data_IF_650000575841
#
_entry.id   IF_650000575841
#
_cell.length_a   1.000
_cell.length_b   1.000
_cell.length_c   1.000
_cell.angle_alpha   90.00
_cell.angle_beta   90.00
_cell.angle_gamma   90.00
#
_symmetry.space_group_name_H-M   'P 1'
#
loop_
_entity.id
_entity.type
_entity.pdbx_description
1 polymer ?
#
# COMPACT_ATOMS: atom_id res chain seq x y z
N UNK A 1 -7.74 -15.67 6.35
CA UNK A 1 -6.98 -14.31 5.77
C UNK A 1 -6.46 -14.86 4.46
N UNK A 2 -6.30 -13.85 3.77
CA UNK A 2 -6.01 -13.65 2.32
C UNK A 2 -4.63 -13.25 2.33
N UNK A 3 -4.13 -13.58 1.21
CA UNK A 3 -2.33 -12.88 0.84
C UNK A 3 -3.11 -11.73 0.23
N UNK A 4 -2.16 -10.23 0.15
CA UNK A 4 -2.27 -9.48 -0.32
C UNK A 4 -1.49 -9.41 -1.56
N UNK A 5 -2.10 -10.07 -2.82
CA UNK A 5 -1.16 -9.98 -4.43
C UNK A 5 -0.71 -8.81 -4.53
N UNK A 6 0.15 -8.93 -5.31
CA UNK A 6 1.07 -8.22 -6.38
C UNK A 6 0.13 -7.21 -7.05
N UNK A 7 0.39 -5.67 -7.03
CA UNK A 7 -0.50 -4.72 -7.92
C UNK A 7 -0.08 -4.92 -9.06
N UNK A 8 -0.51 -5.44 -10.43
CA UNK A 8 -0.09 -5.23 -11.71
C UNK A 8 -1.03 -4.19 -12.30
N UNK A 9 0.36 -3.32 -13.36
CA UNK A 9 0.57 -2.35 -13.81
C UNK A 9 1.34 -2.13 -15.50
N UNK A 10 0.79 -2.03 -16.31
CA UNK A 10 0.71 -1.53 -17.49
C UNK A 10 1.01 -0.49 -17.69
N UNK A 11 2.26 0.22 -18.19
CA UNK A 11 3.03 0.98 -18.53
C UNK A 11 3.06 1.43 -20.56
N UNK A 12 2.13 2.60 -20.69
CA UNK A 12 1.95 3.11 -22.00
C UNK A 12 3.59 3.01 -22.76
N UNK A 13 3.67 3.55 -23.59
CA UNK A 13 5.17 3.79 -24.14
C UNK A 13 4.74 5.23 -24.31
N UNK A 14 3.69 5.97 -23.88
CA UNK A 14 3.83 7.60 -24.09
C UNK A 14 4.04 7.89 -22.58
N UNK A 15 4.38 7.18 -21.49
CA UNK A 15 4.50 7.26 -20.16
C UNK A 15 5.77 8.23 -20.06
N UNK A 16 6.31 9.47 -19.18
CA UNK A 16 4.63 9.80 -17.86
C UNK A 16 4.15 10.69 -18.40
N UNK A 17 4.00 10.89 -20.05
CA UNK A 17 3.07 11.75 -20.68
C UNK A 17 1.46 11.69 -20.33
N UNK A 18 1.20 10.23 -20.48
CA UNK A 18 0.04 9.48 -20.07
C UNK A 18 0.36 8.55 -18.11
N UNK A 19 -0.55 8.41 -17.84
CA UNK A 19 -1.05 7.89 -16.46
C UNK A 19 -0.67 6.28 -16.75
N UNK A 20 -0.13 5.13 -15.93
CA UNK A 20 -0.14 4.11 -16.10
C UNK A 20 -1.62 3.44 -16.06
N UNK A 21 -1.88 2.78 -16.24
CA UNK A 21 -2.87 1.47 -16.56
C UNK A 21 -2.71 0.65 -15.30
N UNK A 22 -3.83 0.63 -14.37
CA UNK A 22 -4.47 -0.38 -13.65
C UNK A 22 -4.79 -1.60 -14.36
N UNK A 23 -4.39 -2.81 -13.62
CA UNK A 23 -4.64 -3.88 -14.79
C UNK A 23 -5.72 -4.66 -13.61
N UNK A 24 -5.33 -4.45 -12.17
CA UNK A 24 -6.16 -4.91 -11.50
C UNK A 24 -7.68 -4.12 -11.08
N UNK A 25 -8.66 -4.69 -10.66
CA UNK A 25 -9.95 -4.10 -10.37
C UNK A 25 -9.76 -3.18 -8.99
N UNK A 26 -10.67 -2.06 -8.81
CA UNK A 26 -10.37 -1.54 -7.90
C UNK A 26 -11.63 -1.52 -7.09
N UNK A 27 -11.88 -1.84 -6.09
CA UNK A 27 -13.50 -2.09 -5.34
C UNK A 27 -13.63 -0.23 -5.16
N UNK A 28 -15.52 -0.36 -5.32
CA UNK A 28 -15.88 0.39 -5.08
C UNK A 28 -15.58 1.57 -3.73
N UNK A 29 -16.26 2.25 -3.27
CA UNK A 29 -15.65 2.99 -2.12
C UNK A 29 -16.62 2.00 -0.61
N UNK A 30 -17.46 1.52 -0.95
CA UNK A 30 -18.48 0.50 -0.01
C UNK A 30 -17.55 -0.57 0.02
N UNK A 31 -16.29 -1.25 -0.34
CA UNK A 31 -15.44 -2.29 0.22
C UNK A 31 -14.73 -1.62 0.93
N UNK A 32 -14.55 -0.67 1.57
CA UNK A 32 -13.77 -0.40 3.30
C UNK A 32 -14.34 -1.45 3.72
N UNK A 33 -15.04 -1.70 4.32
CA UNK A 33 -15.82 -2.97 5.32
C UNK A 33 -15.69 -4.09 4.70
N UNK A 34 -15.20 -4.25 4.10
CA UNK A 34 -14.48 -5.47 3.61
C UNK A 34 -13.25 -6.25 4.79
N UNK A 35 -13.67 -7.69 4.99
CA UNK A 35 -12.80 -8.47 5.62
C UNK A 35 -11.00 -8.72 5.05
N UNK A 36 -11.39 -8.59 3.85
CA UNK A 36 -10.49 -8.73 2.17
C UNK A 36 -8.99 -7.98 2.74
N UNK A 37 -8.14 -8.02 2.84
CA UNK A 37 -6.91 -7.03 3.05
C UNK A 37 -6.44 -6.40 1.48
N UNK A 38 -6.79 -7.38 1.06
CA UNK A 38 -6.05 -7.21 -0.47
C UNK A 38 -7.05 -5.79 -1.00
N UNK A 39 -8.42 -6.27 -1.31
CA UNK A 39 -9.76 -5.16 -1.20
C UNK A 39 -9.29 -3.80 -0.37
N UNK A 40 -9.41 -4.10 0.72
CA UNK A 40 -8.75 -2.54 1.70
C UNK A 40 -7.25 -2.16 0.82
N UNK A 41 -6.41 -2.67 0.72
CA UNK A 41 -5.29 -2.08 0.18
C UNK A 41 -5.49 -1.69 -0.91
N UNK A 42 -6.26 -2.37 -1.70
CA UNK A 42 -6.48 -1.75 -3.38
C UNK A 42 -7.23 -0.35 -2.83
N UNK A 43 -8.39 -0.47 -2.35
CA UNK A 43 -9.18 0.82 -2.18
C UNK A 43 -8.54 2.11 -1.27
N UNK A 44 -7.76 1.56 -0.41
CA UNK A 44 -6.71 2.69 0.28
C UNK A 44 -5.61 3.74 -0.98
N UNK A 45 -5.12 2.14 -1.79
CA UNK A 45 -4.45 3.23 -3.25
C UNK A 45 -5.36 3.59 -3.98
N UNK A 46 -6.21 3.61 -4.21
CA UNK A 46 -7.40 4.00 -5.04
C UNK A 46 -7.11 5.60 -4.76
N UNK A 47 -7.53 5.82 -3.51
CA UNK A 47 -8.04 6.97 -3.13
C UNK A 47 -6.54 7.89 -3.08
N UNK A 48 -5.18 7.52 -2.53
CA UNK A 48 -4.07 7.88 -2.79
C UNK A 48 -3.81 8.50 -4.07
N UNK A 49 -3.91 7.65 -5.15
CA UNK A 49 -4.00 8.18 -6.84
C UNK A 49 -5.35 9.08 -7.36
N UNK A 50 -6.23 9.02 -6.68
CA UNK A 50 -7.22 10.01 -7.22
C UNK A 50 -6.99 11.74 -6.60
N UNK A 51 -5.93 11.69 -5.40
CA UNK A 51 -5.44 13.19 -5.00
C UNK A 51 -4.76 13.47 -5.50
N UNK A 52 -4.24 13.18 -6.50
CA UNK A 52 -2.49 13.60 -7.34
C UNK A 52 -3.11 14.35 -8.42
N UNK A 53 -2.48 15.63 -8.77
CA UNK A 53 -2.57 16.45 -9.78
C UNK A 53 -1.64 15.93 -11.02
N UNK A 54 -0.06 15.71 -10.43
CA UNK A 54 0.89 15.81 -10.86
C UNK A 54 1.44 13.98 -11.38
N UNK A 55 1.84 13.49 -12.68
CA UNK A 55 2.62 12.22 -12.71
C UNK A 55 3.33 11.96 -12.05
N UNK A 56 3.22 10.64 -11.19
CA UNK A 56 3.95 10.12 -10.45
C UNK A 56 4.88 8.94 -11.02
N UNK A 57 6.21 9.24 -10.66
CA UNK A 57 6.83 8.09 -11.26
C UNK A 57 6.97 6.13 -10.62
N UNK A 58 7.04 5.85 -11.35
CA UNK A 58 6.95 3.78 -11.14
C UNK A 58 7.60 3.69 -9.92
N UNK A 59 8.66 4.13 -9.19
CA UNK A 59 9.02 4.64 -7.95
C UNK A 59 8.24 4.73 -7.21
N UNK A 60 7.51 5.93 -7.26
CA UNK A 60 6.59 6.38 -6.29
C UNK A 60 4.97 5.54 -6.08
N UNK A 61 4.64 5.38 -7.50
CA UNK A 61 3.27 4.05 -7.35
C UNK A 61 4.01 2.77 -6.63
N UNK A 62 5.12 2.21 -6.96
CA UNK A 62 5.15 1.24 -5.82
C UNK A 62 5.76 1.61 -4.11
N UNK A 63 6.63 2.55 -3.81
CA UNK A 63 6.18 3.00 -2.83
C UNK A 63 4.98 3.11 -2.14
N UNK A 64 4.07 4.17 -2.48
CA UNK A 64 2.60 4.33 -2.52
C UNK A 64 1.75 3.16 -2.38
N UNK A 65 1.74 2.01 -3.46
CA UNK A 65 1.69 0.98 -3.34
C UNK A 65 2.00 -0.15 -1.66
N UNK A 66 3.50 0.18 -1.37
CA UNK A 66 3.76 -0.63 -0.17
C UNK A 66 3.08 0.21 0.98
N UNK A 67 3.21 1.26 1.03
CA UNK A 67 2.24 2.18 2.11
C UNK A 67 0.95 1.58 2.61
N UNK A 68 0.26 1.55 1.81
CA UNK A 68 -1.58 0.99 1.64
C UNK A 68 -0.88 -0.75 2.07
N UNK A 69 -0.31 -1.55 1.44
CA UNK A 69 -0.63 -2.82 1.86
C UNK A 69 -0.40 -2.76 3.37
N UNK A 70 0.95 -2.16 3.70
CA UNK A 70 1.88 -2.04 5.59
C UNK A 70 0.50 -1.50 5.65
N UNK A 71 -0.40 -0.35 5.61
CA UNK A 71 -1.15 0.25 6.69
C UNK A 71 -2.43 -0.86 6.97
N UNK A 72 -2.71 -1.35 6.37
CA UNK A 72 -3.57 -2.22 5.74
C UNK A 72 -3.02 -3.86 7.06
N UNK A 73 -2.02 -4.32 6.95
CA UNK A 73 -1.86 -5.29 7.76
C UNK A 73 -1.75 -4.74 9.13
N UNK A 74 -0.58 -3.62 8.93
CA UNK A 74 -0.80 -2.95 10.31
C UNK A 74 -2.47 -2.44 11.39
N UNK A 75 -3.01 -1.87 10.44
CA UNK A 75 -4.48 -1.85 11.08
C UNK A 75 -5.18 -3.43 11.32
N UNK A 76 -5.14 -4.28 10.53
CA UNK A 76 -5.60 -5.61 10.88
C UNK A 76 -4.65 -6.35 12.15
N UNK A 77 -3.28 -5.90 12.32
CA UNK A 77 -3.20 -6.47 13.69
C UNK A 77 -3.15 -6.09 14.37
N UNK A 78 -3.43 -4.68 14.74
CA UNK A 78 -4.17 -3.79 15.91
C UNK A 78 -5.35 -4.68 16.31
N UNK A 79 -6.52 -4.88 15.30
CA UNK A 79 -7.62 -4.71 15.59
C UNK A 79 -7.79 -6.12 16.35
N UNK A 80 -7.27 -7.02 15.43
CA UNK A 80 -7.15 -8.48 16.04
C UNK A 80 -6.20 -9.16 17.43
N UNK A 81 -5.61 -7.50 18.03
CA UNK A 81 -5.08 -7.74 19.92
C UNK A 81 -3.92 -8.01 19.42
N UNK A 82 -2.91 -7.89 18.07
CA UNK A 82 -1.82 -7.90 18.03
C UNK A 82 -0.95 -6.47 18.23
N UNK A 83 0.28 -6.35 17.42
CA UNK A 83 0.76 -4.79 17.03
C UNK A 83 1.96 -5.55 15.72
N UNK A 84 2.71 -4.17 16.10
CA UNK A 84 3.98 -4.38 15.38
C UNK A 84 5.18 -5.54 16.23
N UNK A 85 6.57 -5.63 15.00
CA UNK A 85 7.15 -6.36 16.13
C UNK A 85 7.37 -5.30 17.56
N UNK A 86 7.70 -4.13 17.20
CA UNK A 86 8.47 -2.83 17.65
C UNK A 86 7.60 -2.41 18.92
N UNK A 87 5.95 -2.31 18.68
CA UNK A 87 4.51 -2.42 19.83
C UNK A 87 4.79 -2.86 20.59
N UNK A 88 5.47 -4.60 20.92
CA UNK A 88 5.64 -5.57 21.55
C UNK A 88 7.12 -5.62 22.37
N UNK A 89 7.92 -5.47 21.66
CA UNK A 89 9.19 -5.62 22.16
C UNK A 89 10.54 -4.71 22.20
N UNK A 90 9.63 -3.47 21.59
CA UNK A 90 10.20 -2.62 21.63
C UNK A 90 11.19 -1.66 19.88
N UNK A 91 11.61 -0.64 19.72
CA UNK A 91 12.45 -0.69 18.15
C UNK A 91 13.54 -0.92 18.48
N UNK A 92 14.37 -1.73 17.22
CA UNK A 92 15.48 -1.98 17.44
C UNK A 92 17.10 -0.49 17.52
N UNK A 93 17.72 -0.65 18.65
CA UNK A 93 18.90 0.86 18.66
C UNK A 93 19.28 0.48 17.85
N UNK A 94 19.98 2.05 17.45
CA UNK A 94 20.76 2.31 15.87
C UNK A 94 22.21 2.25 16.59
N UNK A 95 22.95 1.14 15.97
CA UNK A 95 24.33 0.75 16.55
C UNK A 95 25.41 1.63 15.85
N UNK A 96 25.04 2.99 14.92
CA UNK A 96 26.08 3.62 14.53
C UNK A 96 27.24 4.21 15.32
N UNK A 97 27.53 3.75 16.48
CA UNK A 97 28.16 4.66 17.21
C UNK A 97 29.62 3.49 17.47
N UNK A 98 29.80 2.46 16.88
CA UNK A 98 31.07 1.84 16.48
C UNK A 98 31.84 2.61 15.45
N UNK A 99 33.00 2.93 15.83
CA UNK A 99 33.76 3.84 15.45
C UNK A 99 35.17 3.59 16.41
#
# INVERSE_FOLDING_TARGET
MSLIPPLRLLVPAGYPKCSPVLLDKFPDEQSRNSDDLSTKAKSKFGIMLRGRVEPMSLGEIARAWDTCARKVISEYAEQTGGGSFSSRYGCWESCVGAS
#
